data_IF_949532903778
#
_entry.id   IF_949532903778
#
_cell.length_a   1.000
_cell.length_b   1.000
_cell.length_c   1.000
_cell.angle_alpha   90.00
_cell.angle_beta   90.00
_cell.angle_gamma   90.00
#
_symmetry.space_group_name_H-M   'P 1'
#
loop_
_entity.id
_entity.type
_entity.pdbx_description
1 polymer ?
#
# COMPACT_ATOMS: atom_id res chain seq x y z
N UNK A 1 5.53 -18.63 -17.86
CA UNK A 1 3.88 -18.23 -17.47
C UNK A 1 4.22 -16.68 -16.44
N UNK A 2 3.44 -15.43 -16.36
CA UNK A 2 3.64 -14.57 -16.16
C UNK A 2 2.88 -14.92 -14.44
N UNK A 3 3.16 -14.43 -13.34
CA UNK A 3 3.11 -14.62 -12.02
C UNK A 3 1.86 -14.01 -11.64
N UNK A 4 0.75 -15.00 -11.15
CA UNK A 4 -0.59 -14.64 -10.64
C UNK A 4 -0.90 -13.54 -9.95
N UNK A 5 -2.36 -12.85 -9.49
CA UNK A 5 -2.16 -12.14 -8.20
C UNK A 5 -1.90 -12.20 -6.98
N UNK A 6 -2.32 -13.75 -6.64
CA UNK A 6 -2.03 -14.31 -5.48
C UNK A 6 -0.35 -14.35 -4.89
N UNK A 7 -0.10 -14.39 -6.24
CA UNK A 7 1.49 -14.71 -6.10
C UNK A 7 2.19 -13.46 -5.64
N UNK A 8 1.89 -12.43 -6.63
CA UNK A 8 2.33 -11.17 -6.87
C UNK A 8 2.13 -10.35 -5.03
N UNK A 9 0.80 -11.04 -4.55
CA UNK A 9 0.67 -10.24 -3.54
C UNK A 9 1.52 -11.14 -1.81
N UNK A 10 1.44 -12.46 -2.14
CA UNK A 10 2.47 -13.25 -1.44
C UNK A 10 3.80 -12.68 -1.25
N UNK A 11 4.41 -12.48 -2.67
CA UNK A 11 6.21 -11.85 -2.94
C UNK A 11 5.72 -10.48 -1.91
N UNK A 12 4.83 -9.61 -2.09
CA UNK A 12 5.15 -8.36 -1.47
C UNK A 12 5.02 -8.38 0.09
N UNK A 13 4.01 -9.02 0.81
CA UNK A 13 3.64 -9.46 2.46
C UNK A 13 5.41 -9.92 2.10
N UNK A 14 5.62 -11.04 1.97
CA UNK A 14 6.78 -11.54 2.63
C UNK A 14 7.95 -10.67 2.59
N UNK A 15 8.00 -9.61 0.97
CA UNK A 15 9.43 -9.16 1.51
C UNK A 15 9.19 -7.98 2.10
N UNK A 16 7.68 -7.52 3.03
CA UNK A 16 7.45 -6.23 3.78
C UNK A 16 7.77 -7.09 4.80
N UNK A 17 7.53 -8.01 5.63
CA UNK A 17 8.25 -8.53 6.84
C UNK A 17 9.16 -8.47 6.56
N UNK A 18 10.41 -9.20 5.72
CA UNK A 18 11.85 -9.52 6.12
C UNK A 18 11.94 -7.87 6.17
N UNK A 19 11.84 -7.09 5.26
CA UNK A 19 12.39 -5.47 5.91
C UNK A 19 12.16 -4.98 6.58
N UNK A 20 10.87 -5.21 7.29
CA UNK A 20 10.78 -4.66 8.78
C UNK A 20 11.39 -4.93 9.88
N UNK A 21 11.54 -6.69 9.74
CA UNK A 21 12.44 -6.99 10.66
C UNK A 21 14.01 -7.29 10.15
N UNK A 22 14.75 -6.36 8.80
CA UNK A 22 15.89 -5.24 9.20
C UNK A 22 16.17 -4.56 9.97
N UNK A 23 14.51 -3.58 9.92
CA UNK A 23 14.62 -2.43 10.88
C UNK A 23 14.23 -2.49 12.04
N UNK A 24 14.16 -3.91 12.73
CA UNK A 24 13.89 -4.27 13.94
C UNK A 24 12.84 -4.33 14.65
N UNK A 25 11.88 -4.19 13.88
CA UNK A 25 10.28 -4.49 13.72
C UNK A 25 10.19 -5.77 14.07
N UNK A 26 9.32 -6.37 15.01
CA UNK A 26 8.18 -7.45 15.19
C UNK A 26 7.48 -7.27 13.61
N UNK A 27 7.61 -8.21 13.36
CA UNK A 27 6.24 -8.75 12.08
C UNK A 27 6.31 -10.03 11.55
N UNK A 28 4.82 -10.15 11.08
CA UNK A 28 4.16 -11.59 10.60
C UNK A 28 3.21 -11.08 9.44
N UNK A 29 3.14 -12.24 8.96
CA UNK A 29 1.54 -12.38 8.02
C UNK A 29 0.33 -12.41 8.79
N UNK A 30 -0.74 -11.70 8.47
CA UNK A 30 -1.92 -11.09 9.54
C UNK A 30 -3.02 -11.38 8.08
N UNK A 31 -3.67 -12.80 8.51
CA UNK A 31 -5.25 -12.76 7.81
C UNK A 31 -5.57 -12.55 6.48
N UNK A 32 -6.12 -12.26 5.62
CA UNK A 32 -6.32 -12.08 4.26
C UNK A 32 -4.99 -11.72 3.84
N UNK A 33 -5.05 -12.44 2.21
CA UNK A 33 -3.85 -12.19 1.35
C UNK A 33 -2.85 -11.19 0.72
N UNK A 34 -3.36 -9.68 1.54
CA UNK A 34 -2.79 -8.59 1.20
C UNK A 34 -2.51 -7.54 3.09
N UNK A 35 -2.62 -8.78 4.06
CA UNK A 35 -2.47 -7.96 5.18
C UNK A 35 -1.08 -8.79 5.71
N UNK A 36 -0.07 -7.25 6.58
CA UNK A 36 1.04 -7.89 7.52
C UNK A 36 0.72 -6.92 9.08
N UNK A 37 1.34 -7.88 10.09
CA UNK A 37 1.44 -7.01 11.26
C UNK A 37 2.67 -6.21 11.42
N UNK A 38 3.00 -5.29 11.69
CA UNK A 38 4.40 -4.97 12.18
C UNK A 38 3.94 -3.95 13.42
N UNK A 39 5.19 -4.82 14.29
CA UNK A 39 4.91 -3.62 15.75
C UNK A 39 3.35 -4.13 16.11
N UNK A 40 2.61 -4.58 15.76
CA UNK A 40 1.19 -4.60 16.58
C UNK A 40 0.32 -4.54 15.42
N UNK A 41 1.02 -3.50 14.76
CA UNK A 41 -0.22 -2.38 13.65
C UNK A 41 -0.32 -3.36 12.05
N UNK A 42 -1.33 -3.40 12.23
CA UNK A 42 -1.74 -3.84 10.81
C UNK A 42 -1.62 -2.92 9.86
N UNK A 43 -1.43 -3.50 8.91
CA UNK A 43 -0.93 -2.79 7.13
C UNK A 43 -1.29 -3.95 6.25
N UNK A 44 -1.75 -2.95 5.18
CA UNK A 44 -1.53 -3.43 3.56
C UNK A 44 -0.86 -3.21 2.96
N UNK A 45 -0.51 -4.57 2.23
CA UNK A 45 0.89 -4.72 1.07
C UNK A 45 0.45 -4.78 -0.64
N UNK A 46 0.82 -3.74 -1.45
CA UNK A 46 0.75 -4.07 -2.60
C UNK A 46 2.05 -4.22 -3.17
N UNK A 47 2.12 -4.74 -4.62
CA UNK A 47 3.39 -5.21 -4.90
C UNK A 47 2.99 -4.59 -6.33
N UNK A 48 4.19 -3.97 -7.05
CA UNK A 48 4.70 -3.63 -8.16
C UNK A 48 5.54 -4.37 -8.87
N UNK A 49 5.34 -5.07 -9.91
CA UNK A 49 5.63 -6.05 -10.64
C UNK A 49 6.01 -5.40 -12.04
N UNK A 50 5.53 -4.24 -12.30
CA UNK A 50 5.83 -3.86 -13.72
C UNK A 50 5.90 -2.19 -13.34
N UNK A 51 6.13 -1.50 -12.38
CA UNK A 51 6.19 -0.31 -12.48
C UNK A 51 5.25 0.76 -11.76
N UNK A 52 4.18 -0.05 -12.10
CA UNK A 52 3.02 0.45 -11.12
C UNK A 52 2.04 -0.47 -10.66
N UNK A 53 1.43 0.25 -9.22
CA UNK A 53 0.44 -0.67 -8.72
C UNK A 53 -1.15 -0.08 -9.67
N UNK A 54 -1.44 -0.95 -10.03
CA UNK A 54 -3.04 -0.74 -10.50
C UNK A 54 -3.57 -1.37 -9.16
N UNK A 55 -4.83 -0.11 -9.48
CA UNK A 55 -6.07 -0.11 -8.79
C UNK A 55 -7.17 -0.50 -9.40
N UNK A 56 -8.34 -1.32 -9.31
CA UNK A 56 -8.73 -2.01 -10.06
C UNK A 56 -10.25 -1.20 -9.55
N UNK A 57 -10.44 -0.80 -8.61
CA UNK A 57 -11.60 -0.25 -8.55
C UNK A 57 -11.55 1.41 -7.87
N UNK A 58 -11.34 2.55 -7.63
CA UNK A 58 -10.84 3.70 -6.93
C UNK A 58 -11.70 3.89 -5.59
N UNK A 59 -12.96 3.51 -5.67
CA UNK A 59 -13.92 3.41 -4.94
C UNK A 59 -14.05 2.46 -3.68
N UNK A 60 -13.59 1.36 -4.37
CA UNK A 60 -13.48 0.41 -2.93
C UNK A 60 -12.38 1.06 -2.40
N UNK A 61 -11.04 0.97 -3.18
CA UNK A 61 -9.77 1.43 -2.49
C UNK A 61 -10.09 2.68 -1.66
N UNK A 62 -10.31 3.74 -2.02
CA UNK A 62 -11.00 4.96 -0.99
C UNK A 62 -12.06 4.83 0.17
N UNK A 63 -13.21 3.65 0.15
CA UNK A 63 -13.78 2.93 1.47
C UNK A 63 -12.92 2.11 2.18
N UNK A 64 -11.77 1.67 2.36
CA UNK A 64 -10.93 0.92 2.96
C UNK A 64 -10.42 1.27 4.70
N UNK A 65 -11.04 0.80 5.22
CA UNK A 65 -10.36 1.20 6.44
C UNK A 65 -9.04 0.89 6.98
N UNK A 66 -7.83 1.06 5.90
CA UNK A 66 -6.46 0.41 6.69
C UNK A 66 -5.56 1.91 6.95
N UNK A 67 -4.95 1.37 8.33
CA UNK A 67 -4.28 2.63 8.56
C UNK A 67 -3.16 2.60 7.70
N UNK A 68 -2.24 2.00 7.64
CA UNK A 68 -0.73 2.05 6.77
C UNK A 68 -0.53 0.87 5.72
N UNK A 69 -0.40 1.58 4.74
CA UNK A 69 0.09 0.62 3.67
C UNK A 69 1.67 0.85 3.38
N UNK A 70 1.78 -0.81 2.70
CA UNK A 70 3.69 -0.89 2.57
C UNK A 70 2.99 -0.84 0.77
N UNK A 71 3.48 -0.28 -0.05
CA UNK A 71 3.70 -0.40 -1.50
C UNK A 71 5.12 -0.99 -2.00
N UNK A 72 5.19 -2.03 -2.19
CA UNK A 72 6.31 -2.68 -2.79
C UNK A 72 6.66 -2.50 -4.04
N UNK A 73 8.09 -2.17 -4.21
CA UNK A 73 8.29 -2.13 -6.00
C UNK A 73 9.67 -3.35 -6.20
N UNK A 74 8.99 -3.94 -6.96
CA UNK A 74 10.19 -5.47 -7.31
C UNK A 74 10.32 -4.94 -8.90
N UNK A 75 10.34 -4.23 -9.14
CA UNK A 75 10.29 -3.91 -11.27
C UNK A 75 12.06 -3.84 -11.01
N UNK A 76 12.54 -4.31 -12.54
CA UNK A 76 14.15 -4.03 -12.66
C UNK A 76 15.03 -4.47 -11.70
N UNK A 77 14.93 -5.36 -11.01
CA UNK A 77 15.46 -6.05 -9.79
C UNK A 77 15.83 -4.87 -8.46
N UNK A 78 14.94 -3.91 -8.43
CA UNK A 78 15.09 -3.40 -7.71
C UNK A 78 13.82 -3.58 -6.47
N UNK A 79 14.43 -3.16 -4.71
CA UNK A 79 13.25 -3.73 -4.08
C UNK A 79 13.22 -2.44 -2.75
N UNK A 80 12.14 -1.41 -3.51
CA UNK A 80 11.95 -0.33 -2.80
C UNK A 80 10.68 -0.32 -2.14
N UNK A 81 10.53 0.34 -1.09
CA UNK A 81 9.44 0.00 -0.08
C UNK A 81 8.85 1.66 -0.01
N UNK A 82 7.73 1.74 -0.40
CA UNK A 82 7.02 3.34 0.39
C UNK A 82 5.49 2.60 1.64
N UNK A 83 5.89 3.23 2.92
CA UNK A 83 5.10 3.54 3.94
C UNK A 83 4.41 4.75 3.60
N UNK A 84 3.02 4.69 4.00
CA UNK A 84 2.09 6.02 3.91
C UNK A 84 1.39 5.80 4.44
N UNK A 85 0.87 6.72 6.06
CA UNK A 85 -0.41 6.78 6.05
C UNK A 85 -1.57 6.26 5.53
N UNK A 86 -2.64 5.64 5.77
CA UNK A 86 -3.81 4.73 4.16
C UNK A 86 -4.71 6.37 4.50
N UNK A 87 -4.68 7.17 5.70
CA UNK A 87 -5.64 8.23 4.38
C UNK A 87 -4.95 8.99 3.48
N UNK A 88 -3.63 9.39 3.91
CA UNK A 88 -2.61 9.91 2.54
C UNK A 88 -2.83 9.48 1.46
N UNK A 89 -3.03 8.33 1.10
CA UNK A 89 -2.63 7.62 0.13
C UNK A 89 -4.07 7.67 -0.36
N UNK A 90 -5.12 7.44 0.51
CA UNK A 90 -6.79 7.55 -0.39
C UNK A 90 -6.78 9.09 -1.05
N UNK A 91 -6.05 9.83 0.17
CA UNK A 91 -6.56 11.28 -0.60
C UNK A 91 -5.77 11.49 -1.89
N UNK A 92 -4.98 11.08 -1.75
CA UNK A 92 -3.23 11.20 -2.82
C UNK A 92 -4.21 10.34 -4.16
N UNK A 93 -4.62 9.03 -4.22
CA UNK A 93 -5.26 8.74 -5.35
C UNK A 93 -6.47 9.11 -5.64
N UNK A 94 -7.59 9.73 -4.91
CA UNK A 94 -8.66 10.30 -5.37
C UNK A 94 -8.05 11.89 -5.84
N UNK A 95 -7.10 12.53 -5.34
CA UNK A 95 -6.59 13.88 -6.01
C UNK A 95 -6.70 13.65 -7.71
N UNK A 96 -5.47 12.79 -7.78
CA UNK A 96 -4.90 12.57 -9.30
C UNK A 96 -5.91 11.65 -10.22
N UNK A 97 -7.17 10.82 -9.65
CA UNK A 97 -8.11 10.67 -10.53
C UNK A 97 -9.21 11.16 -10.99
N UNK A 98 -9.66 12.75 -9.99
CA UNK A 98 -10.11 13.43 -10.21
C UNK A 98 -9.51 14.44 -11.70
N UNK A 99 -8.21 14.70 -10.86
CA UNK A 99 -7.43 15.93 -12.23
C UNK A 99 -7.40 14.94 -13.63
N UNK A 100 -7.29 13.36 -13.72
CA UNK A 100 -6.79 12.81 -14.75
C UNK A 100 -8.80 12.85 -15.28
N UNK A 101 -9.68 12.61 -14.54
CA UNK A 101 -11.13 12.69 -15.12
C UNK A 101 -11.27 14.67 -15.59
N UNK A 102 -11.01 15.38 -15.05
CA UNK A 102 -10.95 16.92 -15.33
C UNK A 102 -10.82 16.73 -16.82
N UNK A 103 -9.62 16.16 -17.21
CA UNK A 103 -8.53 16.16 -18.30
C UNK A 103 -9.31 15.63 -19.45
N UNK A 104 -9.89 14.62 -19.36
CA UNK A 104 -10.70 14.14 -20.47
C UNK A 104 -11.79 13.83 -20.67
N UNK A 105 -12.71 15.57 -19.92
CA UNK A 105 -13.94 15.89 -20.01
C UNK A 105 -15.07 15.00 -18.84
N UNK A 106 -14.67 14.55 -18.05
CA UNK A 106 -15.54 13.36 -17.27
C UNK A 106 -16.01 12.21 -17.35
N UNK A 107 -15.24 12.18 -18.80
CA UNK A 107 -15.90 10.45 -19.69
C UNK A 107 -14.19 9.63 -19.68
N UNK A 108 -14.42 8.90 -19.83
CA UNK A 108 -13.31 8.10 -20.00
C UNK A 108 -13.35 7.99 -21.41
N UNK A 109 -12.43 7.88 -22.63
CA UNK A 109 -12.43 8.09 -24.22
C UNK A 109 -13.02 6.37 -24.31
N UNK A 110 -12.59 5.28 -23.82
CA UNK A 110 -12.71 4.45 -24.52
C UNK A 110 -13.32 2.95 -23.81
N UNK A 111 -13.06 3.25 -22.12
CA UNK A 111 -14.63 2.48 -21.33
C UNK A 111 -14.68 3.80 -20.35
N UNK A 112 -16.45 4.31 -20.06
CA UNK A 112 -17.19 5.44 -19.45
C UNK A 112 -16.77 4.74 -17.95
N UNK A 113 -17.17 3.60 -18.09
CA UNK A 113 -17.43 2.62 -16.72
C UNK A 113 -16.03 2.16 -15.59
N UNK A 114 -15.14 2.70 -16.66
CA UNK A 114 -13.58 2.04 -16.03
C UNK A 114 -13.33 3.10 -14.48
N UNK A 115 -13.23 1.92 -13.53
CA UNK A 115 -13.11 2.78 -12.61
C UNK A 115 -11.13 2.32 -12.14
N UNK A 116 -10.33 2.05 -13.05
CA UNK A 116 -9.36 1.75 -12.64
C UNK A 116 -8.30 2.97 -12.73
N UNK A 117 -6.94 2.92 -12.29
CA UNK A 117 -6.21 3.94 -11.69
C UNK A 117 -5.11 3.74 -11.46
N UNK A 118 -4.18 4.16 -11.20
CA UNK A 118 -2.48 3.70 -10.94
C UNK A 118 -2.08 4.42 -10.18
N UNK A 119 -1.01 3.94 -9.29
CA UNK A 119 -0.31 4.34 -8.60
C UNK A 119 1.59 4.76 -9.47
N UNK A 120 1.93 5.69 -9.62
CA UNK A 120 3.14 5.78 -10.42
C UNK A 120 4.65 5.74 -8.71
N UNK A 121 5.64 5.10 -9.20
CA UNK A 121 6.90 5.32 -8.07
C UNK A 121 7.15 7.01 -8.36
N UNK A 122 7.16 7.54 -9.28
CA UNK A 122 7.18 9.48 -8.68
C UNK A 122 6.43 9.96 -7.89
N UNK A 123 4.78 9.21 -7.90
CA UNK A 123 3.90 9.34 -7.12
C UNK A 123 3.92 9.40 -5.62
N UNK A 124 4.63 8.53 -4.75
CA UNK A 124 5.01 7.86 -3.92
C UNK A 124 6.30 8.11 -3.26
N UNK A 125 7.27 8.87 -4.08
CA UNK A 125 8.49 9.11 -3.72
C UNK A 125 8.93 9.86 -2.25
N UNK A 126 8.43 10.55 -2.12
CA UNK A 126 8.22 10.97 -0.49
C UNK A 126 7.62 10.63 0.33
N UNK A 127 7.66 9.04 0.54
CA UNK A 127 7.33 8.00 0.95
C UNK A 127 8.06 7.04 1.33
N UNK A 128 9.12 7.18 0.32
CA UNK A 128 10.43 6.37 0.64
C UNK A 128 11.28 5.77 2.00
N UNK A 129 10.93 4.41 2.62
CA UNK A 129 11.66 4.30 3.47
C UNK A 129 11.04 4.57 4.55
N UNK A 130 9.68 5.06 5.05
CA UNK A 130 9.43 5.67 6.10
C UNK A 130 8.86 4.71 7.27
N UNK A 131 9.83 3.66 7.45
CA UNK A 131 9.52 2.77 7.96
C UNK A 131 9.09 2.98 10.11
N UNK A 132 9.16 4.26 10.26
CA UNK A 132 9.57 4.62 11.31
C UNK A 132 7.69 5.08 11.70
N UNK A 133 6.95 5.16 10.94
CA UNK A 133 5.12 5.12 10.65
C UNK A 133 4.77 3.53 11.95
N UNK A 134 5.75 2.63 12.56
CA UNK A 134 5.26 1.80 13.19
C UNK A 134 6.21 1.58 14.02
N UNK A 135 6.83 2.89 14.58
CA UNK A 135 7.48 3.02 16.02
C UNK A 135 6.69 3.65 17.70
N UNK A 136 5.36 3.85 16.85
CA UNK A 136 4.42 4.56 18.04
C UNK A 136 3.52 3.13 18.43
N UNK A 137 3.60 2.37 17.86
CA UNK A 137 2.86 1.27 18.31
C UNK A 137 2.89 0.33 19.05
N UNK A 138 4.51 0.34 19.90
CA UNK A 138 4.48 0.01 21.23
C UNK A 138 4.30 0.86 23.17
N UNK A 139 3.21 1.88 22.51
CA UNK A 139 3.25 3.08 23.57
C UNK A 139 1.35 2.41 23.88
N UNK A 140 0.29 1.45 23.00
CA UNK A 140 -0.80 1.32 23.54
C UNK A 140 -0.83 0.00 23.98
N UNK A 141 -0.19 -1.06 24.59
CA UNK A 141 -0.17 -2.27 25.64
C UNK A 141 0.33 -2.59 26.92
N UNK A 142 0.91 -1.10 27.27
CA UNK A 142 1.06 -1.07 28.49
C UNK A 142 0.03 -0.29 29.46
N UNK A 143 -1.23 0.14 28.74
CA UNK A 143 -1.98 1.36 29.64
C UNK A 143 -3.56 0.56 30.14
N UNK A 144 -3.28 -0.57 29.33
CA UNK A 144 -4.76 -1.69 29.95
C UNK A 144 -4.60 -2.70 31.11
N UNK A 145 -3.47 -2.92 31.87
CA UNK A 145 -3.48 -3.59 33.00
C UNK A 145 -3.53 -2.93 34.63
N UNK A 146 -4.12 -1.85 34.69
CA UNK A 146 -4.86 -2.01 35.61
C UNK A 146 -5.95 -0.87 35.97
N UNK A 147 -7.18 -1.53 36.10
CA UNK A 147 -8.32 -1.37 36.80
C UNK A 147 -8.85 -2.36 37.80
#
# INVERSE_FOLDING_TARGET
MPPSNYQKHQAGRHLAVAEALLHGYSASLHGPQTFVTINGRKAAVQAAAQGTWMIADIDRMTAMSVDVYVLVDVTEGRRDFYVVPGDDLRAGVRERHDEFMASVGGVRPRNPESRHTAIYPKDVESWRDRWSLFDDATQHVVGEAHS
#
